data_IF_311442815380
#
_entry.id   IF_311442815380
#
_cell.length_a   1.000
_cell.length_b   1.000
_cell.length_c   1.000
_cell.angle_alpha   90.00
_cell.angle_beta   90.00
_cell.angle_gamma   90.00
#
_symmetry.space_group_name_H-M   'P 1'
#
loop_
_entity.id
_entity.type
_entity.pdbx_description
1 polymer ?
#
# COMPACT_ATOMS: atom_id res chain seq x y z
N UNK A 1 -48.40 -55.17 -25.67
CA UNK A 1 -48.59 -55.97 -26.13
C UNK A 1 -47.23 -55.07 -26.86
N UNK A 2 -45.83 -55.85 -27.58
CA UNK A 2 -44.82 -55.14 -28.95
C UNK A 2 -44.54 -53.86 -29.07
N UNK A 3 -43.12 -53.52 -29.34
CA UNK A 3 -42.11 -54.31 -29.31
C UNK A 3 -40.55 -53.44 -29.34
N UNK A 4 -39.88 -54.48 -29.02
CA UNK A 4 -38.24 -54.00 -28.76
C UNK A 4 -37.92 -53.63 -29.80
N UNK A 5 -36.75 -52.47 -30.41
CA UNK A 5 -35.42 -52.43 -31.02
C UNK A 5 -34.74 -52.26 -30.41
N UNK A 6 -33.75 -52.55 -30.45
CA UNK A 6 -31.82 -52.22 -29.97
C UNK A 6 -31.33 -52.55 -31.64
N UNK A 7 -30.31 -51.47 -31.42
CA UNK A 7 -28.94 -51.71 -32.35
C UNK A 7 -27.53 -50.86 -32.01
N UNK A 8 -26.84 -51.66 -31.11
CA UNK A 8 -25.81 -52.31 -31.54
C UNK A 8 -24.90 -51.62 -32.69
N UNK A 9 -23.98 -50.83 -32.93
CA UNK A 9 -22.89 -50.85 -33.94
C UNK A 9 -21.73 -51.45 -33.43
N UNK A 10 -21.21 -52.75 -33.77
CA UNK A 10 -20.08 -53.67 -33.53
C UNK A 10 -18.46 -52.57 -34.12
N UNK A 11 -17.63 -52.76 -33.26
CA UNK A 11 -16.13 -52.33 -33.70
C UNK A 11 -15.62 -53.73 -34.77
N UNK A 12 -14.78 -52.99 -35.70
CA UNK A 12 -13.70 -54.32 -36.21
C UNK A 12 -12.76 -54.12 -35.52
N UNK A 13 -11.92 -55.39 -34.99
CA UNK A 13 -10.73 -55.64 -34.44
C UNK A 13 -9.75 -56.80 -35.86
N UNK A 14 -8.40 -55.76 -35.99
CA UNK A 14 -7.47 -57.28 -35.93
C UNK A 14 -6.22 -56.16 -36.31
N UNK A 15 -4.98 -56.46 -35.38
CA UNK A 15 -3.88 -57.42 -35.62
C UNK A 15 -2.53 -56.95 -36.49
N UNK A 16 -1.92 -56.91 -35.71
CA UNK A 16 -0.85 -56.82 -34.97
C UNK A 16 0.64 -57.26 -36.32
N UNK A 17 1.59 -56.97 -35.92
CA UNK A 17 3.08 -56.91 -36.08
C UNK A 17 3.81 -55.99 -35.92
N UNK A 18 4.73 -56.39 -35.11
CA UNK A 18 6.51 -56.35 -35.01
C UNK A 18 7.08 -54.72 -35.29
N UNK A 19 7.61 -54.22 -34.50
CA UNK A 19 8.96 -54.68 -34.52
C UNK A 19 9.90 -53.99 -33.29
N UNK A 20 10.44 -54.21 -32.19
CA UNK A 20 11.36 -53.85 -31.35
C UNK A 20 12.80 -53.95 -31.75
N UNK A 21 13.45 -53.02 -31.63
CA UNK A 21 15.11 -52.67 -31.29
C UNK A 21 15.19 -51.50 -32.66
N UNK A 22 15.54 -50.85 -32.36
CA UNK A 22 17.34 -49.98 -32.72
C UNK A 22 17.85 -49.32 -31.65
N UNK A 23 19.34 -49.34 -31.69
CA UNK A 23 19.88 -48.89 -30.76
C UNK A 23 20.36 -47.61 -31.72
N UNK A 24 20.75 -46.36 -31.19
CA UNK A 24 21.09 -45.30 -31.79
C UNK A 24 22.75 -45.50 -32.08
N UNK A 25 23.43 -45.45 -32.98
CA UNK A 25 25.04 -45.55 -33.49
C UNK A 25 25.54 -43.80 -32.31
N UNK A 26 27.14 -44.62 -32.61
CA UNK A 26 27.21 -43.22 -31.79
C UNK A 26 28.33 -42.78 -32.79
N UNK A 27 28.24 -41.12 -32.79
CA UNK A 27 28.38 -40.62 -33.74
C UNK A 27 29.60 -39.96 -32.86
N UNK A 28 31.13 -40.06 -33.00
CA UNK A 28 32.46 -39.88 -32.13
C UNK A 28 32.93 -38.53 -33.59
N UNK A 29 32.77 -37.39 -33.77
CA UNK A 29 33.53 -36.80 -33.92
C UNK A 29 34.49 -35.80 -33.02
N UNK A 30 36.15 -34.84 -33.04
CA UNK A 30 37.04 -34.67 -32.24
C UNK A 30 37.26 -33.51 -31.98
N UNK A 31 36.75 -33.30 -30.62
CA UNK A 31 37.18 -31.73 -30.45
C UNK A 31 38.13 -31.53 -29.77
N UNK A 32 38.83 -30.55 -30.03
CA UNK A 32 40.49 -30.16 -30.36
C UNK A 32 40.39 -29.76 -29.19
N UNK A 33 41.86 -30.42 -27.99
CA UNK A 33 41.98 -29.94 -26.97
C UNK A 33 42.80 -28.42 -26.82
N UNK A 34 42.06 -27.32 -26.14
CA UNK A 34 42.63 -25.98 -25.96
C UNK A 34 42.07 -26.15 -24.59
N UNK A 35 43.53 -25.94 -23.57
CA UNK A 35 43.61 -25.71 -22.01
C UNK A 35 43.17 -24.40 -21.79
N UNK A 36 42.34 -23.74 -20.92
CA UNK A 36 42.49 -22.66 -19.80
C UNK A 36 43.26 -22.88 -18.80
N UNK A 37 44.56 -22.26 -19.38
CA UNK A 37 45.68 -21.66 -18.36
C UNK A 37 45.11 -21.53 -17.05
N UNK A 38 45.25 -22.29 -15.83
CA UNK A 38 45.69 -21.99 -14.36
C UNK A 38 45.58 -20.31 -13.92
N UNK A 39 45.09 -19.57 -13.88
CA UNK A 39 45.85 -18.77 -13.09
C UNK A 39 46.32 -18.78 -12.23
N UNK A 40 47.15 -18.17 -11.84
CA UNK A 40 47.23 -17.88 -10.13
C UNK A 40 46.86 -17.23 -9.19
N UNK A 41 45.89 -17.61 -7.81
CA UNK A 41 45.73 -17.06 -6.34
C UNK A 41 46.28 -15.93 -6.14
N UNK A 42 45.54 -14.69 -6.54
CA UNK A 42 46.23 -13.31 -6.00
C UNK A 42 45.22 -13.64 -4.38
N UNK A 43 45.88 -13.22 -3.55
CA UNK A 43 45.45 -13.26 -1.93
C UNK A 43 44.96 -12.20 -2.14
N UNK A 44 43.74 -12.44 -1.12
CA UNK A 44 42.78 -11.39 -0.83
C UNK A 44 43.07 -11.28 0.66
N UNK A 45 43.24 -9.24 0.73
CA UNK A 45 43.84 -8.97 2.03
C UNK A 45 42.53 -8.77 2.83
N UNK A 46 42.71 -9.73 3.80
CA UNK A 46 42.54 -9.39 5.20
C UNK A 46 41.68 -8.22 5.68
N UNK A 47 39.71 -8.23 6.12
CA UNK A 47 38.93 -7.06 6.12
C UNK A 47 39.69 -6.24 7.75
N UNK A 48 39.60 -5.00 7.38
CA UNK A 48 40.46 -4.39 8.44
C UNK A 48 39.04 -4.25 9.30
N UNK A 49 39.07 -3.67 10.63
CA UNK A 49 38.00 -3.35 11.99
C UNK A 49 37.05 -2.24 11.42
N UNK A 50 35.81 -2.13 11.02
CA UNK A 50 35.01 -1.39 10.67
C UNK A 50 35.41 -0.23 12.29
N UNK A 51 35.77 0.85 12.00
CA UNK A 51 35.43 1.43 12.59
C UNK A 51 34.28 2.17 13.89
N UNK A 52 33.90 2.21 14.90
CA UNK A 52 32.65 2.47 15.14
C UNK A 52 32.53 4.02 15.00
N UNK A 53 31.48 4.41 14.21
CA UNK A 53 31.63 5.92 14.32
C UNK A 53 30.53 6.40 15.66
N UNK A 54 31.26 7.27 16.10
CA UNK A 54 30.97 8.00 17.54
C UNK A 54 29.31 8.52 17.29
N UNK A 55 28.76 7.79 17.89
CA UNK A 55 27.32 8.87 17.56
C UNK A 55 27.79 10.16 18.18
N UNK A 56 27.12 10.88 17.66
CA UNK A 56 26.95 12.32 17.08
C UNK A 56 26.42 12.90 18.67
N UNK A 57 27.19 13.28 19.47
CA UNK A 57 27.18 13.98 20.38
C UNK A 57 25.65 14.51 20.48
N UNK A 58 25.03 14.42 21.68
CA UNK A 58 23.60 15.40 22.65
C UNK A 58 24.11 16.89 21.75
N UNK A 59 23.40 17.58 20.95
CA UNK A 59 23.53 18.86 20.72
C UNK A 59 21.79 19.19 21.19
N UNK A 60 22.39 19.66 22.31
CA UNK A 60 21.54 20.66 22.78
C UNK A 60 20.18 20.92 22.72
N UNK A 61 19.59 20.28 23.28
CA UNK A 61 17.97 20.31 23.10
C UNK A 61 18.07 22.07 23.99
N UNK A 62 18.32 23.19 23.02
CA UNK A 62 17.71 24.45 23.54
C UNK A 62 16.57 24.85 23.67
N UNK A 63 16.45 25.49 24.84
CA UNK A 63 14.76 25.85 25.40
C UNK A 63 14.16 26.23 24.50
N UNK A 64 13.09 25.38 24.07
CA UNK A 64 12.08 26.01 23.67
C UNK A 64 11.23 26.39 24.44
N UNK A 65 10.93 27.49 24.64
CA UNK A 65 10.34 28.51 25.70
C UNK A 65 8.85 27.84 25.22
N UNK A 66 8.07 27.29 26.35
CA UNK A 66 6.94 26.69 26.09
C UNK A 66 6.09 28.39 26.56
N UNK A 67 5.60 29.45 25.47
CA UNK A 67 4.91 30.29 25.55
C UNK A 67 3.47 29.54 25.91
N UNK A 68 3.17 29.60 27.03
CA UNK A 68 1.81 28.62 27.31
C UNK A 68 0.00 29.06 26.55
N UNK A 69 0.53 28.40 25.52
CA UNK A 69 -0.74 27.73 24.87
C UNK A 69 -1.62 27.34 25.39
N UNK A 70 -2.63 27.52 26.03
CA UNK A 70 -3.66 26.76 26.99
C UNK A 70 -3.66 25.33 26.19
N UNK A 71 -3.93 24.22 26.81
CA UNK A 71 -4.77 23.59 26.22
C UNK A 71 -6.26 23.87 25.99
N UNK A 72 -6.45 23.83 24.66
CA UNK A 72 -8.16 23.56 24.74
C UNK A 72 -8.86 23.06 25.48
N UNK A 73 -8.75 23.62 26.91
CA UNK A 73 -10.25 22.96 27.54
C UNK A 73 -11.46 22.73 27.89
N UNK A 74 -12.41 22.00 27.46
CA UNK A 74 -13.92 22.21 27.07
C UNK A 74 -14.35 23.39 28.23
N UNK A 75 -15.07 24.29 27.01
CA UNK A 75 -15.44 25.78 27.77
C UNK A 75 -16.31 25.13 28.76
N UNK A 76 -16.67 23.96 28.78
CA UNK A 76 -18.08 23.46 30.26
C UNK A 76 -17.55 22.80 30.86
N UNK A 77 -15.94 22.59 31.50
CA UNK A 77 -15.82 22.10 32.31
C UNK A 77 -15.06 23.03 32.97
N UNK A 78 -14.61 24.05 33.03
CA UNK A 78 -13.89 25.59 33.02
C UNK A 78 -14.82 26.58 33.72
N UNK A 79 -16.10 26.46 33.63
CA UNK A 79 -17.13 27.31 34.20
C UNK A 79 -17.20 28.75 34.04
N UNK A 80 -16.07 29.20 32.89
CA UNK A 80 -15.26 30.52 32.18
C UNK A 80 -16.13 30.70 30.96
N UNK A 81 -17.18 31.19 30.84
CA UNK A 81 -17.99 31.46 29.10
C UNK A 81 -19.62 30.65 29.41
N UNK A 82 -19.94 30.87 28.30
CA UNK A 82 -21.38 30.38 28.15
C UNK A 82 -21.11 28.70 28.22
N UNK A 83 -21.02 27.88 28.66
CA UNK A 83 -20.69 26.57 29.26
C UNK A 83 -22.14 26.00 29.79
N UNK A 84 -22.32 24.98 29.87
CA UNK A 84 -23.42 24.28 29.92
C UNK A 84 -24.07 25.02 31.47
N UNK A 85 -25.52 25.67 31.67
CA UNK A 85 -26.03 25.63 32.86
C UNK A 85 -26.03 24.45 34.14
N UNK A 86 -25.30 24.44 35.00
CA UNK A 86 -25.03 23.84 36.45
C UNK A 86 -26.69 23.31 36.42
N UNK A 87 -27.48 23.74 35.96
CA UNK A 87 -29.36 23.48 36.40
C UNK A 87 -29.79 23.41 35.08
N UNK A 88 -29.80 21.67 34.43
CA UNK A 88 -30.36 21.21 33.66
C UNK A 88 -30.05 21.51 32.09
N UNK A 89 -28.92 20.26 31.89
CA UNK A 89 -28.29 20.61 30.52
C UNK A 89 -28.68 20.13 29.82
N UNK A 90 -29.71 21.25 28.56
CA UNK A 90 -30.58 20.46 27.80
C UNK A 90 -29.71 19.84 26.56
N UNK A 91 -29.97 18.22 26.60
CA UNK A 91 -29.02 17.83 25.40
C UNK A 91 -28.71 18.16 24.05
N UNK A 92 -29.39 19.05 23.75
CA UNK A 92 -29.39 19.34 22.28
C UNK A 92 -28.25 20.57 22.83
N UNK A 93 -28.13 21.14 23.76
CA UNK A 93 -26.69 22.40 23.73
C UNK A 93 -25.62 21.38 24.01
N UNK A 94 -25.74 20.36 24.50
CA UNK A 94 -24.39 19.63 25.11
C UNK A 94 -23.89 19.01 23.84
N UNK A 95 -24.84 18.61 23.05
CA UNK A 95 -24.39 17.67 21.83
C UNK A 95 -23.40 18.67 20.53
N UNK A 96 -24.12 20.11 21.06
CA UNK A 96 -23.67 21.34 19.80
C UNK A 96 -22.18 21.74 20.69
N UNK A 97 -22.17 21.70 22.25
CA UNK A 97 -21.09 22.01 22.91
C UNK A 97 -19.59 20.79 22.67
N UNK A 98 -20.32 19.94 22.23
CA UNK A 98 -19.65 18.53 21.91
C UNK A 98 -19.17 18.60 21.07
N UNK A 99 -19.61 18.97 19.99
CA UNK A 99 -18.72 19.44 18.33
C UNK A 99 -18.11 20.02 17.95
N UNK A 100 -18.22 21.18 18.79
CA UNK A 100 -17.49 22.47 18.80
C UNK A 100 -16.57 22.11 19.88
N UNK A 101 -16.13 21.21 21.06
CA UNK A 101 -14.79 21.08 21.36
C UNK A 101 -14.13 20.23 20.74
N UNK A 102 -15.08 19.18 20.38
CA UNK A 102 -14.50 17.93 19.32
C UNK A 102 -13.58 18.79 17.52
N UNK A 103 -14.55 19.86 17.49
CA UNK A 103 -13.04 20.23 16.76
C UNK A 103 -12.05 21.33 16.28
N UNK A 104 -12.26 21.86 18.28
CA UNK A 104 -10.93 22.60 18.35
C UNK A 104 -10.10 21.55 19.45
N UNK A 105 -10.77 20.49 19.58
CA UNK A 105 -9.46 19.17 20.16
C UNK A 105 -8.48 18.78 18.67
N UNK A 106 -9.42 18.28 17.44
CA UNK A 106 -8.61 18.00 16.52
C UNK A 106 -8.11 18.88 15.77
N UNK A 107 -8.64 19.80 15.61
CA UNK A 107 -7.04 20.77 15.01
C UNK A 107 -5.92 21.42 16.08
N UNK A 108 -6.53 21.29 17.19
CA UNK A 108 -4.86 21.53 18.28
C UNK A 108 -3.98 20.36 18.42
N UNK A 109 -4.70 18.96 18.48
CA UNK A 109 -3.65 18.00 18.41
C UNK A 109 -3.31 17.51 16.66
N UNK A 110 -3.99 18.06 16.07
CA UNK A 110 -3.46 17.48 14.59
C UNK A 110 -2.42 18.90 14.32
N UNK A 111 -2.26 19.78 14.51
CA UNK A 111 -1.26 20.56 14.66
C UNK A 111 -0.08 20.21 15.31
N UNK A 112 -0.66 19.69 16.42
CA UNK A 112 0.92 19.20 16.95
C UNK A 112 1.56 18.14 16.77
N UNK A 113 0.83 17.39 15.83
CA UNK A 113 1.22 16.03 15.18
C UNK A 113 1.73 16.36 13.50
N UNK A 114 0.97 16.61 12.80
CA UNK A 114 0.96 17.52 11.76
C UNK A 114 1.42 18.58 11.77
N UNK A 115 3.24 18.82 11.36
CA UNK A 115 4.00 20.22 11.00
C UNK A 115 3.74 20.70 9.68
N UNK A 116 4.16 21.96 9.54
CA UNK A 116 3.72 22.59 8.16
C UNK A 116 3.59 21.73 7.22
N UNK A 117 2.79 21.38 6.28
CA UNK A 117 2.28 20.60 4.89
C UNK A 117 2.84 21.63 4.07
N UNK A 118 3.53 21.10 2.93
CA UNK A 118 4.06 21.57 1.60
C UNK A 118 2.46 21.47 0.81
N UNK A 119 2.80 21.95 -0.42
CA UNK A 119 1.34 21.72 -1.41
C UNK A 119 2.43 20.74 -2.24
N UNK A 120 3.52 19.54 -2.48
CA UNK A 120 4.22 19.38 -2.84
C UNK A 120 3.89 18.01 -2.50
N UNK A 121 3.60 18.04 -1.34
CA UNK A 121 3.16 16.85 -0.46
C UNK A 121 2.16 16.01 -0.56
N UNK A 122 0.76 17.18 -0.72
CA UNK A 122 -0.72 17.20 -0.83
C UNK A 122 -0.09 16.65 -2.64
N UNK A 123 -0.08 16.94 -3.63
CA UNK A 123 0.62 16.62 -4.83
C UNK A 123 1.02 14.95 -4.69
N UNK A 124 1.64 14.93 -4.08
CA UNK A 124 2.20 13.81 -4.39
C UNK A 124 1.35 12.40 -3.56
N UNK A 125 0.55 12.85 -2.79
CA UNK A 125 -0.75 12.05 -1.96
C UNK A 125 -1.78 12.02 -3.08
N UNK A 126 -2.11 12.60 -3.54
CA UNK A 126 -3.27 12.63 -4.70
C UNK A 126 -2.56 11.80 -6.09
N UNK A 127 -1.24 12.05 -6.22
CA UNK A 127 -0.64 11.62 -7.72
C UNK A 127 -0.45 9.89 -7.23
N UNK A 128 0.15 9.48 -5.58
CA UNK A 128 -0.37 8.13 -5.19
C UNK A 128 -1.71 7.74 -5.57
N UNK A 129 -2.40 7.82 -5.55
CA UNK A 129 -3.51 7.59 -5.37
C UNK A 129 -4.48 7.53 -6.81
N UNK A 130 -4.06 8.23 -7.62
CA UNK A 130 -4.16 8.60 -9.25
C UNK A 130 -3.28 7.25 -9.71
N UNK A 131 -1.86 6.92 -9.32
CA UNK A 131 -1.18 5.96 -9.92
C UNK A 131 -2.28 4.21 -9.19
N UNK A 132 -2.26 4.00 -8.14
CA UNK A 132 -3.09 2.95 -7.72
C UNK A 132 -4.16 3.21 -8.21
N UNK A 133 -5.41 4.12 -8.86
CA UNK A 133 -6.41 4.19 -9.63
C UNK A 133 -6.17 3.12 -11.01
N UNK A 134 -4.70 4.04 -11.61
CA UNK A 134 -4.79 3.13 -12.83
C UNK A 134 -4.24 2.27 -13.06
N UNK A 135 -3.55 1.62 -11.71
CA UNK A 135 -3.04 0.29 -11.72
C UNK A 135 -4.12 -0.84 -11.41
N UNK A 136 -5.61 -0.49 -10.39
CA UNK A 136 -6.77 -1.34 -10.45
C UNK A 136 -7.13 -1.11 -11.73
N UNK A 137 -7.35 -0.49 -12.06
CA UNK A 137 -8.25 -0.14 -13.59
C UNK A 137 -7.51 -1.37 -14.68
N UNK A 138 -6.32 -0.98 -14.59
CA UNK A 138 -5.21 -1.62 -15.39
C UNK A 138 -5.19 -3.45 -15.61
N UNK A 139 -5.20 -3.81 -13.63
CA UNK A 139 -5.95 -5.32 -13.69
C UNK A 139 -6.92 -5.91 -13.76
N UNK A 140 -8.01 -4.57 -13.73
CA UNK A 140 -9.73 -5.31 -14.14
C UNK A 140 -9.44 -5.60 -15.26
N UNK A 141 -8.74 -4.32 -16.41
CA UNK A 141 -9.11 -5.05 -18.18
C UNK A 141 -7.95 -5.95 -18.40
N UNK A 142 -7.31 -6.24 -17.72
CA UNK A 142 -6.16 -7.50 -17.72
C UNK A 142 -6.84 -8.48 -17.88
N UNK A 143 -7.46 -8.86 -16.85
CA UNK A 143 -8.31 -10.02 -16.24
C UNK A 143 -9.82 -9.71 -17.13
N UNK A 144 -10.66 -8.95 -17.98
CA UNK A 144 -11.66 -8.64 -18.49
C UNK A 144 -10.96 -8.98 -19.89
N UNK A 145 -9.61 -9.43 -20.27
CA UNK A 145 -9.74 -9.37 -21.69
C UNK A 145 -9.95 -10.67 -22.51
N UNK A 146 -10.64 -10.75 -23.69
CA UNK A 146 -11.25 -11.98 -24.43
C UNK A 146 -9.98 -12.77 -25.13
N UNK A 147 -10.18 -13.97 -24.69
CA UNK A 147 -9.09 -15.06 -25.00
C UNK A 147 -8.20 -15.62 -24.51
N UNK A 148 -7.89 -14.58 -22.92
CA UNK A 148 -7.56 -15.24 -21.93
C UNK A 148 -8.16 -16.66 -21.35
N UNK A 149 -7.75 -17.57 -20.62
CA UNK A 149 -8.61 -18.31 -19.75
C UNK A 149 -9.19 -17.53 -18.47
N UNK A 150 -9.64 -18.72 -17.58
CA UNK A 150 -10.75 -18.10 -16.61
C UNK A 150 -9.80 -17.44 -15.71
N UNK A 151 -9.96 -16.08 -15.03
CA UNK A 151 -9.93 -15.51 -14.12
C UNK A 151 -8.99 -16.39 -12.73
N UNK A 152 -8.01 -16.61 -12.53
CA UNK A 152 -7.35 -17.37 -11.16
C UNK A 152 -7.70 -16.54 -10.36
N UNK A 153 -7.62 -17.43 -8.97
CA UNK A 153 -7.75 -16.86 -8.02
C UNK A 153 -6.37 -15.69 -7.42
N UNK A 154 -5.36 -16.21 -7.73
CA UNK A 154 -4.48 -15.34 -7.30
C UNK A 154 -4.62 -13.72 -7.76
N UNK A 155 -5.26 -13.80 -9.13
CA UNK A 155 -5.03 -12.41 -10.42
C UNK A 155 -6.54 -12.26 -9.14
N UNK A 156 -7.68 -13.12 -9.03
CA UNK A 156 -8.69 -12.20 -8.48
C UNK A 156 -8.41 -11.15 -6.56
N UNK A 157 -7.23 -12.20 -6.35
CA UNK A 157 -6.42 -11.67 -5.08
C UNK A 157 -5.46 -10.40 -5.04
N UNK A 158 -4.78 -10.65 -6.55
CA UNK A 158 -3.99 -9.32 -7.00
C UNK A 158 -5.26 -7.90 -7.31
N UNK A 159 -6.17 -8.20 -8.58
CA UNK A 159 -7.26 -7.32 -7.92
C UNK A 159 -7.47 -7.02 -6.79
N UNK A 160 -8.27 -7.39 -5.77
CA UNK A 160 -8.28 -6.83 -4.54
C UNK A 160 -7.42 -6.09 -3.63
N UNK A 161 -6.26 -6.25 -3.63
CA UNK A 161 -4.99 -5.45 -3.08
C UNK A 161 -4.99 -4.55 -3.85
N UNK A 162 -5.01 -4.32 -5.14
CA UNK A 162 -5.02 -3.23 -5.96
C UNK A 162 -5.96 -2.01 -5.49
N UNK A 163 -7.19 -2.85 -5.65
CA UNK A 163 -8.49 -2.15 -4.61
C UNK A 163 -8.44 -1.61 -3.51
N UNK A 164 -8.00 -2.42 -2.30
CA UNK A 164 -7.72 -1.69 -1.47
C UNK A 164 -6.93 -0.72 -1.20
N UNK A 165 -5.94 -0.85 -1.72
CA UNK A 165 -4.79 0.16 -1.63
C UNK A 165 -5.23 1.30 -2.45
N UNK A 166 -6.19 0.99 -3.56
CA UNK A 166 -7.05 2.71 -4.07
C UNK A 166 -8.08 3.14 -3.45
N UNK A 167 -8.58 1.92 -2.46
CA UNK A 167 -10.06 3.25 -1.66
C UNK A 167 -8.85 3.42 -0.49
N UNK A 168 -8.17 3.35 0.01
CA UNK A 168 -7.52 3.63 1.53
C UNK A 168 -7.00 5.29 0.84
N UNK A 169 -5.80 4.94 -0.13
CA UNK A 169 -5.26 6.26 -1.05
C UNK A 169 -6.38 7.05 -1.48
N UNK A 170 -7.67 6.26 -1.47
CA UNK A 170 -8.77 7.72 -1.74
C UNK A 170 -9.10 8.50 -0.23
N UNK A 171 -9.70 7.70 0.86
CA UNK A 171 -10.04 8.12 1.77
C UNK A 171 -9.04 8.78 2.41
N UNK A 172 -7.39 8.73 3.10
CA UNK A 172 -6.84 9.31 2.87
C UNK A 172 -6.89 10.83 2.02
N UNK A 173 -6.95 11.22 0.69
CA UNK A 173 -7.09 12.47 -0.27
C UNK A 173 -8.31 12.91 0.49
N UNK A 174 -9.57 11.84 0.71
CA UNK A 174 -10.83 13.00 1.14
C UNK A 174 -10.61 13.43 2.79
N UNK A 175 -9.68 12.34 3.72
CA UNK A 175 -9.88 13.19 4.74
C UNK A 175 -9.04 14.45 4.72
N UNK A 176 -7.77 14.81 3.98
CA UNK A 176 -6.95 15.64 4.18
C UNK A 176 -7.47 16.49 3.52
N UNK A 177 -8.48 16.71 2.20
CA UNK A 177 -9.35 17.70 2.06
C UNK A 177 -10.08 18.61 3.18
N UNK A 178 -11.23 17.45 4.17
CA UNK A 178 -11.68 17.67 5.10
C UNK A 178 -10.77 18.51 6.34
N UNK A 179 -9.68 18.22 6.37
CA UNK A 179 -8.43 18.45 7.61
C UNK A 179 -8.28 19.83 7.17
N UNK A 180 -8.12 19.79 6.03
CA UNK A 180 -7.38 21.30 5.22
C UNK A 180 -8.73 22.56 5.16
N UNK A 181 -9.82 22.01 5.25
CA UNK A 181 -11.35 22.87 5.29
C UNK A 181 -11.56 23.28 6.76
N UNK A 182 -11.43 22.33 7.52
CA UNK A 182 -11.64 22.34 9.14
C UNK A 182 -10.53 23.46 9.52
N UNK A 183 -9.50 23.61 8.92
CA UNK A 183 -8.15 24.33 9.46
C UNK A 183 -7.31 23.58 10.23
N UNK A 184 -7.16 22.12 10.61
CA UNK A 184 -6.47 21.46 11.30
C UNK A 184 -5.35 21.13 10.81
N UNK A 185 -5.32 21.30 9.24
CA UNK A 185 -3.70 21.66 8.69
C UNK A 185 -3.86 22.69 8.24
N UNK A 186 -2.41 23.04 8.19
CA UNK A 186 -1.68 24.42 7.74
C UNK A 186 -0.75 24.20 6.23
N UNK A 187 -1.02 25.12 5.30
CA UNK A 187 -0.50 24.97 4.12
C UNK A 187 0.62 25.91 4.10
N UNK A 188 2.30 25.47 4.30
CA UNK A 188 3.21 25.94 4.59
C UNK A 188 2.93 27.02 2.61
N UNK A 189 3.16 28.44 3.69
CA UNK A 189 3.26 29.54 2.04
C UNK A 189 2.02 29.89 1.86
N UNK A 190 1.06 29.70 2.76
CA UNK A 190 -0.26 30.33 2.53
C UNK A 190 -0.69 31.21 3.19
N UNK A 191 0.14 31.51 4.23
CA UNK A 191 0.18 32.32 5.77
C UNK A 191 0.09 33.79 4.52
N UNK A 192 -1.11 34.59 5.08
CA UNK A 192 -1.64 35.88 4.64
C UNK A 192 -1.34 36.58 3.74
N UNK A 193 -2.12 36.28 2.56
CA UNK A 193 -2.53 37.68 1.96
C UNK A 193 -3.98 38.52 2.44
#
# INVERSE_FOLDING_TARGET
MSLMTATRFAAPRREATTEADAPQKPVVSPAKAVRPTVRPVVAQPKPAPRQKEPLRAERDADRHVDTGRAEPQAAWLTGQGAGLPRKGVNRQQLLRELDGFQRQQFASEARKIVMDVSAREIEGIVTIAAKLRGRYLAKLLDAGTTGRGPVTEGEMREIARCREMYEEARRGVDELKQALEQGEIVLQGMESS
#
